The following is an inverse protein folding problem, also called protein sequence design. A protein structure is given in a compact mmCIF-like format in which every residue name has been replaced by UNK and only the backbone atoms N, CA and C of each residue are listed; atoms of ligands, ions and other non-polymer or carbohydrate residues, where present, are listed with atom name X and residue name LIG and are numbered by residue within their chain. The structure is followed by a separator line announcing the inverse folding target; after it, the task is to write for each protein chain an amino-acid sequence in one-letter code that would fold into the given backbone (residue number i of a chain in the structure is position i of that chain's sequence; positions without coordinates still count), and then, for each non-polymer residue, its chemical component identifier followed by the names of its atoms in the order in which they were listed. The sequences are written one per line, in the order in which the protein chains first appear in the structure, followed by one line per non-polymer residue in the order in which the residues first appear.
data_IF_852746647056
#
_entry.id   IF_852746647056
#
_cell.length_a   1.000
_cell.length_b   1.000
_cell.length_c   1.000
_cell.angle_alpha   90.00
_cell.angle_beta   90.00
_cell.angle_gamma   90.00
#
_symmetry.space_group_name_H-M   'P 1'
#
loop_
_entity.id
_entity.type
_entity.pdbx_description
1 polymer ?
#
# COMPACT_ATOMS: atom_id res chain seq x y z
N UNK A 1 5.40 6.76 61.11
CA UNK A 1 6.64 5.73 60.05
C UNK A 1 6.12 5.45 59.21
N UNK A 2 6.36 5.96 58.00
CA UNK A 2 6.02 5.49 56.34
C UNK A 2 5.09 5.32 55.90
N UNK A 3 4.27 6.30 55.52
CA UNK A 3 4.13 6.97 53.80
C UNK A 3 4.53 5.93 52.96
N UNK A 4 3.69 5.41 51.50
CA UNK A 4 4.45 5.36 50.19
C UNK A 4 4.30 3.68 49.56
N UNK A 5 2.83 3.17 49.34
CA UNK A 5 2.67 2.69 48.41
C UNK A 5 1.77 3.14 47.28
N UNK A 6 1.84 4.35 46.53
CA UNK A 6 2.98 4.25 45.54
C UNK A 6 1.94 3.24 44.22
N UNK A 7 1.40 4.26 43.12
CA UNK A 7 1.03 4.53 41.52
C UNK A 7 1.51 2.85 40.86
N UNK A 8 0.52 2.05 40.72
CA UNK A 8 0.48 0.98 40.02
C UNK A 8 -0.21 1.12 38.93
N UNK A 9 0.77 1.14 37.20
CA UNK A 9 0.46 1.00 35.96
C UNK A 9 -0.34 1.59 35.10
N UNK A 10 -0.32 2.56 35.06
CA UNK A 10 -0.71 2.87 33.33
C UNK A 10 0.15 3.20 32.10
N UNK A 11 0.35 1.65 31.85
CA UNK A 11 1.36 1.94 30.85
C UNK A 11 0.90 0.88 29.76
N UNK A 12 -0.35 1.66 29.23
CA UNK A 12 -1.06 0.65 28.10
C UNK A 12 -0.61 1.91 26.64
N UNK A 13 -0.63 1.53 25.74
CA UNK A 13 -0.60 1.38 24.59
C UNK A 13 -0.54 2.70 23.54
N UNK A 14 0.86 3.37 23.78
CA UNK A 14 1.46 4.16 22.65
C UNK A 14 2.56 3.53 21.68
N UNK A 15 2.04 2.16 21.41
CA UNK A 15 3.00 1.76 20.35
C UNK A 15 2.31 1.47 18.85
N UNK A 16 1.03 1.78 19.12
CA UNK A 16 0.31 2.09 17.53
C UNK A 16 0.13 3.41 16.62
N UNK A 17 0.57 4.42 16.43
CA UNK A 17 0.60 5.50 15.85
C UNK A 17 2.11 5.22 14.40
N UNK A 18 2.95 4.26 14.41
CA UNK A 18 4.16 4.45 13.52
C UNK A 18 3.04 4.21 11.96
N UNK A 19 2.48 3.22 12.13
CA UNK A 19 1.97 2.86 10.48
C UNK A 19 0.44 3.44 10.18
N UNK A 20 0.12 4.00 11.26
CA UNK A 20 -1.02 4.66 10.45
C UNK A 20 -0.61 6.15 10.10
N UNK A 21 0.30 6.85 10.00
CA UNK A 21 1.02 8.14 9.77
C UNK A 21 1.23 8.17 8.27
N UNK A 22 1.16 9.20 7.16
CA UNK A 22 2.06 9.10 6.19
C UNK A 22 1.05 10.10 5.19
N UNK A 23 1.10 10.15 3.80
CA UNK A 23 1.02 10.94 2.77
C UNK A 23 -0.87 10.61 2.98
N UNK A 24 -1.77 11.66 2.87
CA UNK A 24 -2.98 11.41 2.46
C UNK A 24 -3.24 11.44 0.91
N UNK A 25 -4.20 10.85 0.38
CA UNK A 25 -4.51 10.74 -0.94
C UNK A 25 -5.05 12.31 -1.69
N UNK A 26 -4.86 12.53 -2.76
CA UNK A 26 -4.80 13.66 -3.17
C UNK A 26 -5.99 13.39 -4.60
N UNK A 27 -6.99 14.37 -5.00
CA UNK A 27 -8.07 14.40 -5.77
C UNK A 27 -8.29 15.81 -6.88
N UNK A 28 -7.80 15.14 -8.16
CA UNK A 28 -7.91 16.54 -9.18
C UNK A 28 -8.73 15.92 -10.17
N UNK A 29 -9.57 16.98 -10.61
CA UNK A 29 -10.38 16.62 -11.36
C UNK A 29 -10.09 17.19 -12.55
N UNK A 30 -10.26 16.35 -14.26
CA UNK A 30 -9.89 16.77 -15.52
C UNK A 30 -10.57 17.71 -16.14
N UNK A 31 -10.00 18.96 -16.59
CA UNK A 31 -10.43 19.41 -17.09
C UNK A 31 -11.54 19.43 -18.64
N UNK A 32 -11.20 18.42 -18.99
CA UNK A 32 -11.34 18.01 -20.26
C UNK A 32 -13.05 17.33 -20.46
N UNK A 33 -13.24 16.37 -19.23
CA UNK A 33 -14.44 15.44 -19.17
C UNK A 33 -15.25 15.52 -17.71
N UNK A 34 -14.37 16.07 -16.56
CA UNK A 34 -14.90 16.96 -15.54
C UNK A 34 -14.61 15.19 -14.50
N UNK A 35 -14.09 13.97 -15.49
CA UNK A 35 -13.96 12.69 -14.25
C UNK A 35 -12.79 12.97 -13.00
N UNK A 36 -12.99 12.79 -12.02
CA UNK A 36 -12.04 13.21 -10.79
C UNK A 36 -11.20 11.64 -11.00
N UNK A 37 -10.09 11.89 -10.56
CA UNK A 37 -9.22 11.13 -10.19
C UNK A 37 -8.24 11.34 -8.70
N UNK A 38 -8.74 10.13 -8.31
CA UNK A 38 -7.91 10.12 -6.49
C UNK A 38 -6.42 9.85 -6.54
N UNK A 39 -5.51 9.90 -5.95
CA UNK A 39 -4.51 8.95 -6.15
C UNK A 39 -3.38 9.02 -4.44
N UNK A 40 -3.11 7.74 -3.94
CA UNK A 40 -2.31 8.44 -2.94
C UNK A 40 -0.84 7.88 -3.69
N UNK A 41 0.56 8.34 -2.92
CA UNK A 41 1.80 8.22 -3.00
C UNK A 41 1.75 6.86 -2.19
N UNK A 42 3.07 6.09 -2.61
CA UNK A 42 3.20 4.49 -2.43
C UNK A 42 4.16 5.18 -0.54
N UNK A 43 3.44 3.81 0.03
CA UNK A 43 3.89 3.40 1.31
C UNK A 43 4.28 2.21 1.62
N UNK A 44 5.10 2.31 1.84
CA UNK A 44 5.46 0.64 2.46
C UNK A 44 4.88 -0.66 3.13
N UNK A 45 4.85 -1.42 2.83
CA UNK A 45 4.97 -2.80 3.58
C UNK A 45 5.54 -3.14 4.77
N UNK A 46 5.32 -4.28 5.20
CA UNK A 46 5.39 -4.54 6.70
C UNK A 46 6.75 -5.35 6.21
N UNK A 47 8.15 -4.78 6.46
CA UNK A 47 9.25 -5.12 6.04
C UNK A 47 10.24 -4.85 6.99
N UNK A 48 11.45 -5.76 7.09
CA UNK A 48 12.61 -5.24 8.29
C UNK A 48 13.42 -5.61 7.33
N UNK A 49 13.27 -5.45 5.82
CA UNK A 49 14.87 -5.41 5.01
C UNK A 49 15.19 -4.07 4.47
N UNK A 50 16.16 -3.49 3.64
CA UNK A 50 16.44 -2.20 3.07
C UNK A 50 15.53 -2.36 1.75
N UNK A 51 15.65 -3.23 1.06
CA UNK A 51 14.33 -3.54 -0.31
C UNK A 51 13.20 -3.80 0.57
N UNK A 52 12.44 -2.75 0.20
CA UNK A 52 11.05 -3.05 0.48
C UNK A 52 9.97 -2.54 -0.33
N UNK A 53 9.45 -3.10 -0.62
CA UNK A 53 8.04 -2.70 -1.30
C UNK A 53 7.24 -1.77 -1.05
N UNK A 54 6.92 -0.34 -2.08
CA UNK A 54 5.96 0.68 -1.87
C UNK A 54 4.66 0.12 -2.32
N UNK A 55 3.39 0.17 -1.94
CA UNK A 55 2.21 0.29 -2.81
C UNK A 55 1.75 1.63 -2.75
N UNK A 56 1.37 1.92 -3.93
CA UNK A 56 0.22 3.44 -4.21
C UNK A 56 -0.94 2.72 -4.69
N UNK A 57 -2.01 3.83 -4.54
CA UNK A 57 -2.63 3.59 -5.74
C UNK A 57 -3.43 4.81 -6.52
N UNK A 58 -3.77 4.44 -7.82
CA UNK A 58 -4.42 5.45 -8.74
C UNK A 58 -6.42 4.95 -8.67
N UNK A 59 -7.51 5.78 -8.41
CA UNK A 59 -8.84 5.49 -9.23
C UNK A 59 -9.16 6.90 -9.89
N UNK A 60 -10.13 6.37 -11.47
CA UNK A 60 -10.62 7.28 -11.98
C UNK A 60 -12.04 6.78 -11.82
N UNK A 61 -12.56 8.42 -11.90
CA UNK A 61 -14.40 8.04 -11.53
C UNK A 61 -15.12 7.67 -12.91
N UNK A 62 -14.44 7.70 -13.97
CA UNK A 62 -15.03 7.31 -15.48
C UNK A 62 -14.84 5.72 -15.81
N UNK A 63 -13.59 5.34 -14.88
CA UNK A 63 -13.53 3.76 -14.85
C UNK A 63 -13.72 2.98 -13.26
N UNK A 64 -15.29 3.04 -12.87
CA UNK A 64 -14.93 3.46 -11.42
C UNK A 64 -15.14 2.05 -10.79
N UNK A 65 -14.95 1.05 -11.44
CA UNK A 65 -14.64 -0.48 -11.10
C UNK A 65 -13.43 -0.73 -10.54
N UNK A 66 -12.30 0.00 -11.89
CA UNK A 66 -10.70 -0.28 -12.07
C UNK A 66 -10.25 0.25 -10.96
N UNK A 67 -8.71 -0.14 -10.24
CA UNK A 67 -7.84 0.78 -10.24
C UNK A 67 -6.28 0.17 -10.03
N UNK A 68 -5.76 1.52 -10.17
CA UNK A 68 -4.56 1.16 -10.43
C UNK A 68 -3.54 1.38 -9.54
N UNK A 69 -2.83 0.04 -9.09
CA UNK A 69 -2.05 0.03 -7.85
C UNK A 69 -0.45 0.14 -8.41
N UNK A 70 -0.01 1.28 -7.82
CA UNK A 70 1.38 1.51 -8.37
C UNK A 70 2.41 0.66 -7.49
N UNK A 71 3.22 -0.35 -7.67
CA UNK A 71 4.30 -1.05 -6.93
C UNK A 71 5.10 -0.72 -7.30
N UNK A 72 6.53 -0.43 -6.17
CA UNK A 72 7.38 0.02 -6.11
C UNK A 72 8.24 -0.81 -5.50
N UNK A 73 10.13 -0.61 -5.89
CA UNK A 73 10.75 -1.47 -5.10
C UNK A 73 12.03 -0.13 -5.04
N UNK A 74 12.43 0.22 -3.82
CA UNK A 74 13.05 1.48 -3.31
C UNK A 74 14.57 0.71 -3.00
N UNK A 75 15.49 2.08 -3.12
CA UNK A 75 17.06 1.49 -3.21
C UNK A 75 17.48 0.13 -3.79
N UNK A 76 16.85 -0.42 -5.37
CA UNK A 76 16.90 -1.40 -6.20
C UNK A 76 16.58 -1.05 -7.66
N UNK A 77 17.10 -0.86 -8.50
CA UNK A 77 17.27 -0.83 -9.54
C UNK A 77 17.06 -2.38 -9.96
N UNK A 78 15.90 -2.75 -10.65
CA UNK A 78 15.02 -4.41 -11.09
C UNK A 78 14.37 -4.04 -11.90
N UNK A 79 14.32 -4.75 -12.84
CA UNK A 79 12.89 -5.09 -13.45
C UNK A 79 11.43 -5.72 -13.04
N UNK A 80 10.60 -5.11 -12.70
CA UNK A 80 9.21 -6.11 -12.23
C UNK A 80 8.33 -6.67 -12.99
N UNK A 81 8.49 -7.93 -13.01
CA UNK A 81 8.24 -8.91 -13.90
C UNK A 81 6.65 -9.53 -13.73
N UNK A 82 6.36 -9.35 -12.07
CA UNK A 82 4.98 -10.20 -12.10
C UNK A 82 4.95 -9.35 -10.63
N UNK A 83 3.51 -9.06 -10.22
CA UNK A 83 2.94 -8.66 -9.10
C UNK A 83 1.67 -10.03 -8.31
N UNK A 84 1.87 -11.11 -7.26
CA UNK A 84 0.58 -11.66 -7.02
C UNK A 84 0.17 -10.79 -5.35
N UNK A 85 -0.59 -11.08 -5.34
CA UNK A 85 -1.37 -11.16 -3.74
C UNK A 85 -1.80 -12.25 -3.21
N UNK A 86 -1.39 -12.23 -2.04
CA UNK A 86 -2.13 -13.83 -1.76
C UNK A 86 -2.84 -12.48 0.00
N UNK A 87 -4.17 -12.98 -0.44
CA UNK A 87 -5.39 -12.64 0.52
C UNK A 87 -6.35 -13.70 0.94
N UNK A 88 -5.97 -13.83 2.52
CA UNK A 88 -6.63 -15.38 3.02
C UNK A 88 -6.57 -16.04 2.82
N UNK A 89 -5.78 -16.34 1.66
CA UNK A 89 -5.43 -17.93 1.21
C UNK A 89 -5.52 -17.67 -0.45
N UNK A 90 -6.50 -16.68 -0.83
CA UNK A 90 -6.54 -16.50 -2.21
C UNK A 90 -5.61 -15.95 -3.01
N UNK A 91 -4.96 -16.35 -4.20
CA UNK A 91 -4.08 -15.81 -4.78
C UNK A 91 -4.82 -15.07 -5.59
N UNK A 92 -4.34 -14.12 -6.00
CA UNK A 92 -4.78 -13.11 -7.09
C UNK A 92 -2.94 -12.44 -7.66
N UNK A 93 -3.29 -12.44 -9.44
CA UNK A 93 -2.71 -12.31 -9.96
C UNK A 93 -2.49 -10.74 -10.95
N UNK A 94 -1.93 -9.71 -10.28
CA UNK A 94 -2.12 -8.41 -10.80
C UNK A 94 -1.84 -8.31 -12.19
N UNK A 95 -2.66 -7.92 -13.16
CA UNK A 95 -2.46 -7.64 -14.22
C UNK A 95 -1.38 -6.31 -14.72
N UNK A 96 -0.49 -6.71 -15.72
CA UNK A 96 -0.12 -5.38 -16.17
C UNK A 96 -0.30 -4.25 -17.02
N UNK A 97 0.23 -3.15 -17.16
CA UNK A 97 -0.23 -2.09 -18.11
C UNK A 97 0.74 -1.73 -18.95
N UNK A 98 2.20 -1.51 -17.98
CA UNK A 98 3.06 -0.79 -18.80
C UNK A 98 4.69 -1.42 -18.86
N UNK A 99 5.32 -1.22 -19.05
CA UNK A 99 6.86 -1.42 -18.69
C UNK A 99 7.33 -0.99 -16.93
N UNK A 100 7.98 -1.47 -16.89
CA UNK A 100 8.89 -0.94 -15.31
C UNK A 100 9.76 0.62 -15.64
N UNK A 101 9.10 1.52 -14.61
CA UNK A 101 9.62 2.56 -14.92
C UNK A 101 11.20 2.82 -13.88
N UNK A 102 11.93 3.17 -14.43
CA UNK A 102 13.11 3.44 -13.46
C UNK A 102 13.60 4.79 -13.37
N UNK A 103 13.74 5.58 -11.84
CA UNK A 103 14.53 6.83 -11.25
C UNK A 103 15.51 6.19 -10.68
N UNK A 104 16.56 7.25 -11.08
CA UNK A 104 17.90 7.40 -10.33
C UNK A 104 17.89 8.80 -9.45
N UNK A 105 16.98 9.24 -8.82
CA UNK A 105 17.17 10.60 -8.67
C UNK A 105 17.60 10.32 -6.62
N UNK A 106 17.02 10.99 -5.93
CA UNK A 106 17.54 10.97 -4.36
C UNK A 106 17.59 9.29 -3.91
N UNK A 107 16.70 8.96 -4.50
CA UNK A 107 16.33 7.23 -4.36
C UNK A 107 16.45 6.55 -5.47
N UNK A 108 17.40 5.50 -5.61
CA UNK A 108 16.69 4.05 -6.65
C UNK A 108 15.04 3.68 -6.46
N UNK A 109 14.39 3.87 -7.35
CA UNK A 109 13.06 3.32 -7.15
C UNK A 109 13.23 2.71 -9.03
N UNK A 110 12.47 1.58 -9.00
CA UNK A 110 12.24 0.53 -9.62
C UNK A 110 9.97 0.68 -9.71
N UNK A 111 9.75 1.15 -10.46
CA UNK A 111 7.88 1.15 -10.67
C UNK A 111 6.71 0.58 -11.81
N UNK A 112 6.35 0.17 -11.47
CA UNK A 112 5.14 -0.60 -12.33
C UNK A 112 4.06 0.10 -11.57
N UNK A 113 2.94 0.00 -12.77
CA UNK A 113 1.58 -0.02 -12.45
C UNK A 113 0.86 -1.61 -13.00
N UNK A 114 0.14 -1.54 -11.98
CA UNK A 114 -0.63 -3.10 -12.44
C UNK A 114 -1.99 -2.46 -12.11
N UNK A 115 -3.45 -3.20 -13.26
CA UNK A 115 -4.60 -2.83 -12.92
C UNK A 115 -5.46 -3.90 -12.51
N UNK A 116 -5.99 -3.44 -11.30
CA UNK A 116 -7.31 -4.78 -11.20
C UNK A 116 -8.58 -3.93 -10.77
N UNK A 117 -9.45 -4.84 -10.08
CA UNK A 117 -10.64 -4.45 -9.74
C UNK A 117 -10.65 -3.46 -8.29
N UNK A 118 -11.12 -2.40 -8.35
CA UNK A 118 -11.28 -1.93 -7.05
C UNK A 118 -11.71 -2.58 -5.91
N UNK A 119 -12.41 -4.21 -5.79
CA UNK A 119 -13.36 -4.96 -4.76
C UNK A 119 -12.15 -5.62 -4.53
N UNK A 120 -10.78 -5.50 -5.51
CA UNK A 120 -9.13 -6.52 -4.58
C UNK A 120 -8.79 -5.52 -3.75
N UNK A 121 -9.04 -4.19 -3.73
CA UNK A 121 -8.15 -3.20 -2.03
C UNK A 121 -9.81 -3.34 -1.34
N UNK A 122 -10.79 -3.54 -1.38
CA UNK A 122 -11.68 -4.39 -0.03
C UNK A 122 -11.38 -5.23 0.13
N UNK A 123 -10.98 -6.49 -0.49
CA UNK A 123 -10.57 -7.52 0.44
C UNK A 123 -9.31 -7.36 0.61
N UNK A 124 -8.49 -7.02 0.13
CA UNK A 124 -7.00 -6.39 0.97
C UNK A 124 -7.36 -5.92 2.46
N UNK A 125 -8.38 -4.93 2.54
CA UNK A 125 -8.83 -3.91 4.03
C UNK A 125 -9.48 -4.77 4.46
N UNK A 126 -10.28 -5.57 4.35
CA UNK A 126 -10.95 -6.79 5.29
C UNK A 126 -10.91 -8.04 5.75
N UNK A 127 -9.26 -8.21 4.96
CA UNK A 127 -8.86 -9.77 4.98
C UNK A 127 -8.14 -9.49 6.51
N UNK A 128 -7.93 -11.12 7.03
CA UNK A 128 -6.75 -11.25 8.08
C UNK A 128 -5.57 -11.12 7.66
N UNK A 129 -5.36 -11.76 6.82
CA UNK A 129 -3.81 -11.72 6.06
C UNK A 129 -3.76 -11.38 4.49
N UNK A 130 -2.84 -10.02 4.16
CA UNK A 130 -2.45 -9.90 2.62
C UNK A 130 -0.91 -9.70 2.62
N UNK A 131 -0.91 -10.33 1.55
CA UNK A 131 0.30 -10.31 1.25
C UNK A 131 1.05 -9.98 0.01
N UNK A 132 1.61 -9.40 -0.05
CA UNK A 132 2.53 -9.29 -1.88
C UNK A 132 3.73 -9.98 -2.14
N UNK A 133 3.74 -10.39 -3.19
CA UNK A 133 4.78 -11.22 -3.58
C UNK A 133 5.20 -10.44 -5.20
N UNK A 134 6.23 -9.51 -5.00
CA UNK A 134 7.06 -9.04 -6.36
C UNK A 134 7.85 -9.73 -7.02
N UNK A 135 8.09 -10.40 -7.98
CA UNK A 135 8.83 -11.18 -9.03
C UNK A 135 9.68 -9.80 -9.45
N UNK A 136 10.72 -10.21 -9.16
CA UNK A 136 11.66 -8.86 -9.94
C UNK A 136 13.00 -9.75 -10.95
N UNK A 137 13.75 -9.13 -11.71
CA UNK A 137 15.32 -9.51 -12.22
C UNK A 137 16.13 -10.11 -11.55
N UNK A 138 16.21 -9.65 -9.87
CA UNK A 138 16.78 -10.19 -8.78
C UNK A 138 16.13 -10.96 -7.66
N UNK A 139 15.22 -11.50 -8.17
CA UNK A 139 14.45 -12.68 -7.62
C UNK A 139 13.37 -12.03 -6.98
N UNK A 140 12.48 -13.17 -5.76
CA UNK A 140 11.38 -12.60 -5.26
C UNK A 140 11.18 -11.60 -4.19
N UNK A 141 10.64 -10.81 -3.87
CA UNK A 141 10.16 -10.26 -2.39
C UNK A 141 8.86 -10.46 -2.13
N UNK A 142 8.80 -10.82 -0.78
CA UNK A 142 7.52 -10.95 0.03
C UNK A 142 7.50 -10.22 1.45
N UNK A 143 6.53 -9.80 1.22
CA UNK A 143 6.35 -9.34 2.61
C UNK A 143 4.83 -8.69 3.10
N UNK A 144 4.03 -9.27 4.18
CA UNK A 144 2.69 -8.53 4.11
C UNK A 144 2.21 -7.27 4.29
N UNK A 145 1.16 -7.22 3.91
CA UNK A 145 0.70 -5.82 3.90
C UNK A 145 -0.14 -5.78 5.17
N UNK A 146 -0.59 -6.84 5.54
CA UNK A 146 -1.43 -7.23 6.81
C UNK A 146 -1.25 -8.24 6.97
N UNK A 147 -0.80 -9.06 8.21
CA UNK A 147 -0.97 -10.24 8.89
C UNK A 147 -1.24 -10.42 10.60
N UNK A 148 -2.50 -10.27 10.87
CA UNK A 148 -2.92 -11.00 12.15
C UNK A 148 -2.85 -9.29 12.63
N UNK A 149 -2.45 -8.92 13.60
CA UNK A 149 -1.73 -7.43 14.24
C UNK A 149 -0.51 -7.02 13.24
N UNK A 150 -0.12 -6.92 12.52
CA UNK A 150 0.87 -6.53 12.06
C UNK A 150 0.55 -5.65 11.01
N UNK A 151 0.42 -4.80 10.82
CA UNK A 151 -0.34 -3.67 9.73
C UNK A 151 0.72 -3.39 9.12
N UNK A 152 0.59 -2.86 8.00
CA UNK A 152 1.81 -1.97 7.20
C UNK A 152 1.20 -0.34 6.79
N UNK A 153 2.45 0.35 6.43
CA UNK A 153 1.68 2.07 6.39
C UNK A 153 1.28 1.82 4.36
N UNK A 154 1.36 0.78 3.91
CA UNK A 154 1.11 0.52 2.47
C UNK A 154 -0.77 0.26 3.35
N UNK A 155 -0.96 -0.56 3.72
CA UNK A 155 -2.28 -1.07 4.48
C UNK A 155 -3.39 0.22 4.57
N UNK A 156 -2.87 1.14 6.03
CA UNK A 156 -3.48 2.49 6.28
C UNK A 156 -3.59 2.96 4.88
N UNK A 157 -2.55 3.34 3.83
CA UNK A 157 -2.77 4.25 2.80
C UNK A 157 -4.18 4.26 1.81
N UNK A 158 -4.36 2.54 1.45
CA UNK A 158 -4.91 1.88 1.17
C UNK A 158 -6.44 2.14 1.63
N UNK A 159 -6.58 2.19 2.88
CA UNK A 159 -7.92 2.41 3.56
C UNK A 159 -8.29 3.76 3.35
N UNK A 160 -7.29 5.30 3.79
CA UNK A 160 -7.67 6.40 3.27
C UNK A 160 -7.67 6.82 1.97
N UNK A 161 -7.29 5.83 1.00
CA UNK A 161 -7.60 6.24 -0.20
C UNK A 161 -8.94 5.38 -0.33
N UNK A 162 -9.37 4.81 -0.43
CA UNK A 162 -10.19 3.77 -0.29
C UNK A 162 -12.00 4.91 0.24
N UNK A 163 -11.48 5.54 1.90
CA UNK A 163 -12.18 6.15 2.07
C UNK A 163 -12.24 7.87 0.95
N UNK A 164 -11.20 8.45 0.27
CA UNK A 164 -11.45 9.45 -0.38
C UNK A 164 -12.08 8.50 -1.79
N UNK A 165 -11.83 7.72 -2.15
CA UNK A 165 -12.97 7.13 -3.54
C UNK A 165 -14.42 7.47 -2.89
N UNK A 166 -14.84 7.00 -1.51
CA UNK A 166 -16.07 6.85 -1.39
C UNK A 166 -16.64 8.12 -0.96
N UNK A 167 -15.63 9.20 -0.98
CA UNK A 167 -16.46 10.60 -0.94
C UNK A 167 -16.55 10.89 -1.75
N UNK A 168 -15.85 10.54 -3.04
CA UNK A 168 -15.88 11.68 -4.49
C UNK A 168 -16.61 10.84 -5.26
N UNK A 169 -17.20 9.38 -5.35
CA UNK A 169 -17.66 8.29 -6.05
C UNK A 169 -19.06 9.08 -6.18
#
# INVERSE_FOLDING_TARGET
MKKLLAAGLLSLGLVGCATTSGLAPKVTTSGFDGSKRVFIDGHSVACDQMVCPLIGAIWLSNNPNLVGLKISVINSIVSINSVDLNIDGEIIKLRENTLTDFSTGTLLESSKVFVTDLTVVDKILNSKRAWIRVNTSKGLIENPIIDGSKDSKAYHALKRFKDQVNTVK
#
